data_IF_459125147087
#
_entry.id   IF_459125147087
#
_cell.length_a   1.000
_cell.length_b   1.000
_cell.length_c   1.000
_cell.angle_alpha   90.00
_cell.angle_beta   90.00
_cell.angle_gamma   90.00
#
_symmetry.space_group_name_H-M   'P 1'
#
loop_
_entity.id
_entity.type
_entity.pdbx_description
1 polymer ?
#
# COMPACT_ATOMS: atom_id res chain seq x y z
N UNK A 1 -23.92 -6.45 -2.06
CA UNK A 1 -22.19 -6.43 -1.16
C UNK A 1 -22.61 -4.80 -0.44
N UNK A 2 -22.19 -4.39 0.55
CA UNK A 2 -21.72 -3.22 1.52
C UNK A 2 -20.55 -3.09 1.42
N UNK A 3 -20.38 -1.97 0.74
CA UNK A 3 -18.80 -1.25 1.41
C UNK A 3 -18.70 -0.58 2.75
N UNK A 4 -18.45 -1.56 3.57
CA UNK A 4 -18.38 -1.04 4.79
C UNK A 4 -17.22 -0.69 5.35
N UNK A 5 -16.37 -0.10 5.32
CA UNK A 5 -15.23 0.73 6.23
C UNK A 5 -15.00 0.26 7.92
N UNK A 6 -14.69 -0.44 8.03
CA UNK A 6 -14.37 -1.06 9.44
C UNK A 6 -14.30 0.15 10.79
N UNK A 7 -12.91 0.77 10.18
CA UNK A 7 -12.39 2.17 10.78
C UNK A 7 -13.82 3.08 11.04
N UNK A 8 -14.40 3.70 10.06
CA UNK A 8 -15.76 4.42 10.02
C UNK A 8 -16.78 3.58 11.03
N UNK A 9 -17.17 2.21 11.20
CA UNK A 9 -18.61 1.84 12.03
C UNK A 9 -17.93 2.04 13.72
N UNK A 10 -16.16 1.23 13.75
CA UNK A 10 -15.49 1.40 14.92
C UNK A 10 -15.90 2.38 15.64
N UNK A 11 -15.45 3.93 14.64
CA UNK A 11 -15.26 5.22 15.23
C UNK A 11 -17.08 5.43 15.53
N UNK A 12 -18.18 5.46 14.68
CA UNK A 12 -18.89 5.71 15.11
C UNK A 12 -19.81 4.92 16.51
N UNK A 13 -19.37 3.79 16.29
CA UNK A 13 -19.69 2.85 17.54
C UNK A 13 -19.24 3.51 18.92
N UNK A 14 -17.69 3.48 18.96
CA UNK A 14 -17.25 4.22 19.66
C UNK A 14 -17.26 5.77 20.17
N UNK A 15 -17.56 6.49 19.32
CA UNK A 15 -18.55 8.36 19.56
C UNK A 15 -19.78 7.76 20.06
N UNK A 16 -20.64 6.96 19.95
CA UNK A 16 -22.11 6.57 20.35
C UNK A 16 -21.87 6.26 21.25
N UNK A 17 -20.98 5.30 22.04
CA UNK A 17 -21.03 4.68 23.28
C UNK A 17 -20.14 5.66 24.48
N UNK A 18 -19.25 6.54 24.24
CA UNK A 18 -19.06 7.63 24.58
C UNK A 18 -20.20 8.43 25.40
N UNK A 19 -20.90 8.92 24.08
CA UNK A 19 -21.76 10.02 24.08
C UNK A 19 -22.68 9.47 24.76
N UNK A 20 -23.65 7.94 25.01
CA UNK A 20 -24.11 7.23 25.96
C UNK A 20 -23.77 7.86 27.65
N UNK A 21 -22.06 7.29 27.48
CA UNK A 21 -22.04 6.75 29.07
C UNK A 21 -21.56 8.48 29.52
N UNK A 22 -21.50 9.87 28.83
CA UNK A 22 -21.30 11.15 29.26
C UNK A 22 -22.74 11.75 29.26
N UNK A 23 -23.72 11.50 29.38
CA UNK A 23 -25.37 11.23 29.25
C UNK A 23 -25.45 10.51 30.85
N UNK A 24 -25.33 9.54 31.22
CA UNK A 24 -25.69 8.69 32.06
C UNK A 24 -24.54 9.18 33.34
N UNK A 25 -23.30 9.45 33.37
CA UNK A 25 -22.57 10.24 34.62
C UNK A 25 -22.42 11.37 34.26
N UNK A 26 -23.26 12.35 35.17
CA UNK A 26 -23.23 13.78 35.63
C UNK A 26 -21.82 13.93 36.20
N UNK A 27 -20.90 13.18 37.16
CA UNK A 27 -19.58 13.03 37.69
C UNK A 27 -18.73 12.52 37.30
N UNK A 28 -17.42 13.41 36.83
CA UNK A 28 -16.35 12.93 36.92
C UNK A 28 -15.62 12.05 36.07
N UNK A 29 -16.63 11.18 35.19
CA UNK A 29 -15.72 10.14 33.91
C UNK A 29 -15.43 10.74 32.73
N UNK A 30 -16.06 11.78 32.42
CA UNK A 30 -16.13 12.43 31.36
C UNK A 30 -14.26 13.05 30.53
N UNK A 31 -13.51 12.83 31.36
CA UNK A 31 -12.18 13.88 31.45
C UNK A 31 -11.08 12.19 30.86
N UNK A 32 -11.72 11.65 31.80
CA UNK A 32 -10.91 10.44 31.15
C UNK A 32 -10.75 9.63 29.49
N UNK A 33 -12.07 9.40 29.51
CA UNK A 33 -12.59 8.77 28.00
C UNK A 33 -12.30 9.91 26.73
N UNK A 34 -12.04 11.55 26.75
CA UNK A 34 -11.89 12.10 25.45
C UNK A 34 -10.53 12.20 24.65
N UNK A 35 -9.31 11.25 25.93
CA UNK A 35 -7.75 11.39 25.72
C UNK A 35 -7.76 9.79 25.23
N UNK A 36 -8.63 8.99 25.31
CA UNK A 36 -8.63 7.23 24.82
C UNK A 36 -9.31 6.62 23.98
N UNK A 37 -10.13 7.31 23.42
CA UNK A 37 -10.95 7.24 21.87
C UNK A 37 -10.06 6.96 21.03
N UNK A 38 -8.61 7.64 20.21
CA UNK A 38 -7.94 6.78 19.54
C UNK A 38 -7.44 5.67 20.25
N UNK A 39 -6.97 5.48 21.21
CA UNK A 39 -6.21 3.78 21.91
C UNK A 39 -7.26 3.07 22.15
N UNK A 40 -8.26 3.14 22.28
CA UNK A 40 -9.46 2.28 22.22
C UNK A 40 -9.86 1.62 20.99
N UNK A 41 -10.37 2.69 19.91
CA UNK A 41 -10.16 2.34 18.38
C UNK A 41 -9.05 1.74 17.56
N UNK A 42 -7.75 1.71 17.97
CA UNK A 42 -6.60 1.37 17.84
C UNK A 42 -6.97 -0.46 18.40
N UNK A 43 -6.74 -0.75 19.47
CA UNK A 43 -6.94 -2.12 20.31
C UNK A 43 -7.97 -2.79 19.90
N UNK A 44 -9.28 -2.16 19.53
CA UNK A 44 -10.38 -2.57 18.77
C UNK A 44 -10.16 -3.12 17.53
N UNK A 45 -9.22 -2.32 16.44
CA UNK A 45 -8.67 -2.52 15.30
C UNK A 45 -7.97 -3.37 15.18
N UNK A 46 -6.68 -3.67 16.17
CA UNK A 46 -6.06 -4.54 16.01
C UNK A 46 -6.52 -6.08 16.58
N UNK A 47 -7.21 -6.04 17.40
CA UNK A 47 -8.29 -7.16 17.84
C UNK A 47 -8.70 -7.53 16.74
N UNK A 48 -9.82 -7.02 16.05
CA UNK A 48 -10.32 -7.57 14.80
C UNK A 48 -9.72 -8.54 13.74
N UNK A 49 -8.43 -7.10 13.56
CA UNK A 49 -7.14 -7.75 12.57
C UNK A 49 -6.58 -9.14 12.85
N UNK A 50 -6.30 -9.17 14.17
CA UNK A 50 -5.89 -10.46 14.59
C UNK A 50 -6.75 -11.72 14.53
N UNK A 51 -8.17 -11.83 14.60
CA UNK A 51 -9.12 -12.56 14.45
C UNK A 51 -9.32 -12.55 13.03
N UNK A 52 -9.13 -11.84 11.76
CA UNK A 52 -8.72 -11.99 10.29
C UNK A 52 -8.01 -12.52 10.02
N UNK A 53 -6.53 -12.49 10.63
CA UNK A 53 -5.45 -12.69 10.59
C UNK A 53 -5.85 -14.55 10.84
N UNK A 54 -5.99 -15.13 11.79
CA UNK A 54 -6.11 -16.12 12.46
C UNK A 54 -7.42 -16.73 11.26
N UNK A 55 -8.07 -16.44 10.70
CA UNK A 55 -9.53 -16.98 10.11
C UNK A 55 -8.76 -17.08 8.68
N UNK A 56 -8.14 -16.35 8.31
CA UNK A 56 -7.53 -16.50 6.70
C UNK A 56 -6.47 -17.42 7.10
N UNK A 57 -5.99 -17.72 8.00
CA UNK A 57 -4.97 -18.56 8.13
C UNK A 57 -5.29 -20.00 7.72
N UNK A 58 -6.39 -20.21 8.54
CA UNK A 58 -7.23 -21.28 8.42
C UNK A 58 -7.58 -21.67 6.75
N UNK A 59 -7.86 -20.67 6.11
CA UNK A 59 -8.40 -21.07 4.78
C UNK A 59 -6.81 -20.73 3.81
N UNK A 60 -5.90 -21.32 4.52
CA UNK A 60 -4.61 -21.34 3.75
C UNK A 60 -3.60 -19.92 3.16
N UNK A 61 -4.51 -18.96 3.82
CA UNK A 61 -4.20 -17.46 3.28
C UNK A 61 -3.13 -17.10 4.42
N UNK A 62 -1.55 -16.97 4.18
CA UNK A 62 -0.78 -16.59 5.24
C UNK A 62 -0.75 -15.22 5.58
N UNK A 63 -0.28 -14.96 6.93
CA UNK A 63 0.17 -13.30 7.22
C UNK A 63 0.39 -12.46 6.52
N UNK A 64 1.25 -12.59 5.80
CA UNK A 64 2.21 -12.15 4.56
C UNK A 64 1.48 -11.53 3.44
N UNK A 65 0.35 -12.22 3.05
CA UNK A 65 -0.49 -11.88 2.18
C UNK A 65 -1.38 -10.84 3.04
N UNK A 66 -2.06 -10.96 3.82
CA UNK A 66 -2.84 -10.23 4.50
C UNK A 66 -2.17 -8.80 4.80
N UNK A 67 -1.15 -9.15 5.53
CA UNK A 67 -0.14 -7.63 5.61
C UNK A 67 0.24 -6.60 4.14
N UNK A 68 0.43 -7.69 3.29
CA UNK A 68 0.29 -7.09 1.82
C UNK A 68 -0.36 -6.05 1.48
N UNK A 69 -1.75 -6.47 1.83
CA UNK A 69 -3.40 -5.70 0.97
C UNK A 69 -3.08 -5.20 2.16
N UNK A 70 -3.19 -5.27 3.74
CA UNK A 70 -3.70 -4.11 4.78
C UNK A 70 -2.41 -2.74 4.98
N UNK A 71 -1.28 -3.01 4.36
CA UNK A 71 -0.17 -1.88 4.45
C UNK A 71 -0.61 -0.70 3.94
N UNK A 72 -1.44 -0.25 2.50
CA UNK A 72 -1.69 0.49 2.06
C UNK A 72 -2.62 1.84 3.20
N UNK A 73 -3.35 1.46 4.00
CA UNK A 73 -4.16 1.91 4.56
C UNK A 73 -5.58 2.27 3.91
N UNK A 74 -5.62 1.85 2.33
CA UNK A 74 -6.39 2.43 1.63
C UNK A 74 -7.67 1.49 1.67
N UNK A 75 -8.15 0.64 2.45
CA UNK A 75 -8.87 -0.93 2.41
C UNK A 75 -9.20 -1.18 4.02
N UNK A 76 -10.14 -1.06 4.48
CA UNK A 76 -10.66 -1.68 5.99
C UNK A 76 -11.88 -2.09 6.00
N UNK A 77 -12.33 -2.69 4.41
CA UNK A 77 -12.96 -3.58 4.06
C UNK A 77 -12.47 -4.90 3.89
N UNK A 78 -12.80 -5.66 5.10
CA UNK A 78 -12.01 -7.19 5.22
C UNK A 78 -12.99 -7.77 3.87
N UNK A 79 -13.59 -7.90 3.53
CA UNK A 79 -14.12 -8.98 2.44
C UNK A 79 -12.86 -8.28 1.01
N UNK A 80 -13.22 -7.34 0.69
CA UNK A 80 -11.95 -6.16 -0.35
C UNK A 80 -10.36 -7.09 -0.22
N UNK A 81 -10.06 -6.91 1.03
CA UNK A 81 -8.21 -7.37 2.08
C UNK A 81 -8.65 -8.76 1.46
N UNK A 82 -9.44 -9.64 1.76
CA UNK A 82 -9.85 -11.11 1.28
C UNK A 82 -9.75 -11.67 -0.28
N UNK A 83 -10.33 -10.70 -0.70
CA UNK A 83 -10.11 -10.82 -2.46
C UNK A 83 -8.40 -10.58 -2.70
N UNK A 84 -8.31 -9.24 -2.74
CA UNK A 84 -6.96 -9.50 -3.24
C UNK A 84 -6.16 -10.64 -2.59
N UNK A 85 -5.89 -10.50 -1.37
CA UNK A 85 -4.88 -11.95 -0.68
C UNK A 85 -5.27 -13.08 -1.95
N UNK A 86 -6.17 -13.24 -2.02
CA UNK A 86 -6.63 -14.40 -2.31
C UNK A 86 -6.33 -14.66 -4.06
N UNK A 87 -6.55 -13.26 -4.50
CA UNK A 87 -5.73 -13.18 -5.97
C UNK A 87 -4.40 -13.44 -5.55
N UNK A 88 -3.34 -12.76 -4.73
CA UNK A 88 -1.79 -13.12 -4.66
C UNK A 88 -1.88 -14.50 -4.32
N UNK A 89 -2.22 -15.15 -3.39
CA UNK A 89 -1.95 -16.39 -3.69
C UNK A 89 -2.30 -17.33 -4.63
N UNK A 90 -3.36 -16.94 -5.32
CA UNK A 90 -2.43 -17.64 -7.07
C UNK A 90 -2.00 -17.48 -7.81
N UNK A 91 -1.34 -15.95 -7.88
CA UNK A 91 -0.28 -15.55 -8.41
C UNK A 91 1.36 -16.03 -8.22
N UNK A 92 1.24 -16.65 -6.68
CA UNK A 92 2.76 -17.46 -5.84
C UNK A 92 3.29 -18.48 -6.91
N UNK A 93 2.64 -19.22 -7.43
CA UNK A 93 3.14 -20.31 -9.05
C UNK A 93 3.02 -19.59 -10.30
N UNK A 94 2.87 -18.12 -10.76
CA UNK A 94 2.84 -17.40 -11.44
C UNK A 94 5.06 -16.88 -12.10
N UNK A 95 5.78 -17.31 -12.43
CA UNK A 95 6.70 -16.82 -12.50
C UNK A 95 7.03 -15.65 -12.99
N UNK A 96 6.23 -15.42 -13.93
CA UNK A 96 5.79 -13.29 -14.93
C UNK A 96 5.57 -12.78 -13.24
N UNK A 97 4.60 -13.42 -12.80
CA UNK A 97 4.26 -12.48 -11.31
C UNK A 97 5.29 -12.29 -10.03
N UNK A 98 6.12 -13.60 -10.44
CA UNK A 98 7.14 -13.12 -9.63
C UNK A 98 8.07 -12.06 -9.51
N UNK A 99 8.38 -12.06 -11.05
CA UNK A 99 9.35 -11.15 -11.68
C UNK A 99 8.73 -9.75 -11.45
N UNK A 100 7.21 -9.94 -11.19
CA UNK A 100 6.71 -8.37 -10.78
C UNK A 100 7.14 -7.82 -9.34
N UNK A 101 7.11 -9.11 -8.62
CA UNK A 101 7.20 -9.08 -7.27
C UNK A 101 9.20 -8.49 -6.82
N UNK A 102 9.79 -9.28 -7.34
CA UNK A 102 11.33 -9.00 -7.39
C UNK A 102 11.41 -7.34 -7.83
N UNK A 103 10.96 -6.88 -9.09
CA UNK A 103 10.98 -5.55 -9.63
C UNK A 103 10.69 -4.87 -8.64
N UNK A 104 9.47 -4.76 -8.14
CA UNK A 104 8.75 -4.36 -7.08
C UNK A 104 9.82 -3.60 -6.00
N UNK A 105 10.49 -4.85 -5.32
CA UNK A 105 11.10 -5.48 -4.03
C UNK A 105 12.50 -4.68 -3.91
N UNK A 106 13.25 -4.35 -5.65
CA UNK A 106 14.45 -4.02 -5.82
C UNK A 106 13.95 -2.21 -5.79
N UNK A 107 12.70 -1.56 -6.46
CA UNK A 107 12.41 -0.52 -5.95
C UNK A 107 12.07 -0.06 -4.69
N UNK A 108 11.60 -0.89 -4.09
CA UNK A 108 10.66 -0.55 -2.81
C UNK A 108 12.41 -0.05 -1.96
N UNK A 109 13.14 -1.03 -1.89
CA UNK A 109 13.98 -1.50 -0.86
C UNK A 109 15.41 0.16 -1.34
N UNK A 110 15.20 0.11 -2.61
CA UNK A 110 15.95 1.32 -2.78
C UNK A 110 15.37 2.88 -2.01
N UNK A 111 13.94 2.50 -2.73
CA UNK A 111 13.06 4.21 -2.19
C UNK A 111 13.40 4.14 -0.55
N UNK A 112 13.09 3.01 -0.05
CA UNK A 112 13.00 3.10 1.66
C UNK A 112 14.04 3.28 2.23
N UNK A 113 15.12 2.73 1.88
CA UNK A 113 16.55 3.43 2.36
C UNK A 113 16.65 4.99 2.15
N UNK A 114 16.56 5.20 1.04
CA UNK A 114 16.78 6.94 1.35
C UNK A 114 15.69 7.86 2.23
N UNK A 115 14.34 7.35 1.86
CA UNK A 115 13.56 7.92 2.79
C UNK A 115 13.98 7.92 4.60
N UNK A 116 14.11 6.83 4.59
CA UNK A 116 15.42 6.85 6.03
C UNK A 116 16.46 7.79 6.58
N UNK A 117 17.62 7.82 5.41
CA UNK A 117 17.92 8.88 5.47
C UNK A 117 18.00 10.25 5.12
N UNK A 118 16.78 11.09 4.07
CA UNK A 118 16.33 11.91 3.94
C UNK A 118 15.11 12.21 3.99
N UNK A 119 13.47 12.51 4.59
CA UNK A 119 12.92 12.83 5.35
C UNK A 119 11.90 13.99 4.38
N UNK A 120 13.10 15.14 3.84
CA UNK A 120 12.60 16.21 3.20
C UNK A 120 12.55 15.55 1.68
N UNK A 121 13.16 14.61 1.04
CA UNK A 121 12.89 14.17 -0.67
C UNK A 121 11.57 13.71 -1.15
N UNK A 122 10.45 13.64 0.27
CA UNK A 122 9.31 13.27 -0.78
C UNK A 122 8.34 14.46 -0.65
N UNK A 123 8.75 15.53 -0.32
CA UNK A 123 7.83 16.77 -0.68
C UNK A 123 7.94 17.70 -1.78
N UNK A 124 9.07 16.89 -2.33
CA UNK A 124 9.09 17.77 -3.68
C UNK A 124 8.28 17.25 -4.86
N UNK A 125 8.17 17.93 -5.69
CA UNK A 125 7.21 17.30 -6.98
C UNK A 125 8.70 16.67 -8.05
N UNK A 126 7.96 15.51 -8.94
CA UNK A 126 8.88 14.78 -9.70
C UNK A 126 9.02 15.79 -10.67
N UNK A 127 10.28 15.90 -11.67
CA UNK A 127 10.40 16.91 -12.36
C UNK A 127 10.87 16.22 -13.57
N UNK A 128 9.74 15.91 -14.73
CA UNK A 128 10.43 15.81 -15.90
C UNK A 128 11.61 15.95 -16.82
N UNK A 129 11.52 17.32 -16.44
CA UNK A 129 12.98 18.30 -17.35
C UNK A 129 13.99 17.59 -16.73
N UNK A 130 14.10 16.91 -16.12
CA UNK A 130 15.24 16.20 -15.18
C UNK A 130 15.59 15.13 -15.67
N UNK A 131 15.10 14.70 -16.52
CA UNK A 131 15.22 13.10 -16.85
C UNK A 131 16.49 13.55 -17.88
N UNK A 132 17.63 12.47 -17.13
CA UNK A 132 18.42 12.75 -18.10
C UNK A 132 18.87 11.34 -19.75
N UNK A 133 17.90 10.26 -18.97
CA UNK A 133 18.04 9.56 -19.84
C UNK A 133 16.51 8.58 -20.18
N UNK A 134 16.34 8.23 -21.25
CA UNK A 134 15.37 7.70 -21.94
C UNK A 134 14.16 6.77 -21.05
N UNK A 135 15.12 5.88 -20.89
CA UNK A 135 14.60 4.87 -19.66
C UNK A 135 13.84 5.58 -18.22
N UNK A 136 14.06 6.76 -18.21
CA UNK A 136 13.62 7.06 -17.17
C UNK A 136 12.19 7.52 -17.46
N UNK A 137 11.99 8.54 -18.65
CA UNK A 137 10.91 9.18 -19.41
C UNK A 137 10.10 7.40 -19.11
N UNK A 138 10.34 6.56 -19.66
CA UNK A 138 10.06 5.25 -20.54
C UNK A 138 9.12 4.12 -19.06
N UNK A 139 10.10 4.79 -17.91
CA UNK A 139 9.52 4.26 -16.43
C UNK A 139 8.72 5.10 -15.73
N UNK A 140 8.38 6.10 -16.11
CA UNK A 140 7.19 7.41 -15.73
C UNK A 140 6.47 7.32 -16.44
N UNK A 141 6.34 7.14 -17.81
CA UNK A 141 5.31 6.66 -18.54
C UNK A 141 4.60 5.52 -18.96
N UNK A 142 5.26 4.16 -18.55
CA UNK A 142 4.58 2.90 -17.79
C UNK A 142 3.73 3.35 -16.93
N UNK A 143 4.71 3.70 -15.52
CA UNK A 143 3.76 4.02 -14.56
C UNK A 143 2.50 4.50 -14.25
N UNK A 144 2.52 5.76 -15.47
CA UNK A 144 1.24 6.30 -15.46
C UNK A 144 0.36 6.34 -15.96
N UNK A 145 0.66 4.82 -17.04
CA UNK A 145 -0.26 3.66 -17.68
C UNK A 145 -1.17 3.10 -16.63
N UNK A 146 0.18 2.79 -16.33
CA UNK A 146 -0.26 1.16 -15.08
C UNK A 146 -1.16 2.25 -13.78
N UNK A 147 -1.35 3.50 -13.53
CA UNK A 147 -1.88 4.16 -12.44
C UNK A 147 -3.00 4.07 -12.73
N UNK A 148 -3.55 4.58 -14.26
CA UNK A 148 -4.63 4.84 -14.73
C UNK A 148 -5.53 3.47 -14.94
N UNK A 149 -4.99 2.52 -15.21
CA UNK A 149 -5.21 0.91 -15.16
C UNK A 149 -6.37 0.30 -13.81
N UNK A 150 -5.11 0.73 -12.75
CA UNK A 150 -5.31 0.07 -11.58
C UNK A 150 -6.54 1.22 -11.18
N UNK A 151 -6.75 2.18 -11.11
CA UNK A 151 -7.67 2.83 -10.52
C UNK A 151 -8.78 2.69 -11.40
N UNK A 152 -8.78 2.47 -12.71
CA UNK A 152 -10.20 1.96 -13.24
C UNK A 152 -10.69 0.53 -13.00
N UNK A 153 -9.69 -0.59 -12.79
CA UNK A 153 -9.68 -1.83 -12.34
C UNK A 153 -10.51 -1.87 -10.77
N UNK A 154 -9.88 -0.72 -9.82
CA UNK A 154 -10.33 -0.71 -8.47
C UNK A 154 -11.72 -0.26 -9.17
N UNK A 155 -12.47 0.71 -9.49
CA UNK A 155 -13.59 1.47 -9.31
C UNK A 155 -14.31 0.28 -10.28
N UNK A 156 -14.34 -0.56 -10.80
CA UNK A 156 -14.72 -1.80 -11.41
C UNK A 156 -15.03 -3.42 -9.91
N UNK A 157 -14.03 -2.71 -8.99
CA UNK A 157 -13.83 -4.37 -8.34
C UNK A 157 -13.02 -5.19 -9.18
N UNK A 158 -12.81 -5.01 -10.18
CA UNK A 158 -11.81 -6.31 -10.87
C UNK A 158 -10.17 -6.07 -10.39
N UNK A 159 -10.44 -7.06 -9.19
CA UNK A 159 -8.44 -7.11 -8.85
C UNK A 159 -8.03 -7.80 -9.28
N UNK A 160 -8.69 -9.09 -9.90
CA UNK A 160 -7.74 -9.73 -11.21
C UNK A 160 -6.92 -9.04 -11.73
N UNK A 161 -7.91 -8.28 -12.56
CA UNK A 161 -7.29 -7.64 -13.41
C UNK A 161 -6.66 -6.76 -12.81
N UNK A 162 -6.64 -5.86 -12.24
CA UNK A 162 -5.70 -4.71 -11.77
C UNK A 162 -4.24 -5.28 -11.32
N UNK A 163 -4.64 -6.83 -10.74
CA UNK A 163 -3.21 -7.36 -10.67
C UNK A 163 -2.44 -7.43 -11.90
N UNK A 164 -3.15 -8.31 -12.46
CA UNK A 164 -2.53 -8.73 -13.62
C UNK A 164 -1.86 -7.77 -14.75
N UNK A 165 -2.25 -6.15 -14.21
CA UNK A 165 -1.89 -5.18 -15.02
C UNK A 165 -0.46 -4.60 -14.23
N UNK A 166 0.33 -5.13 -13.30
CA UNK A 166 1.46 -5.36 -12.29
C UNK A 166 2.26 -5.50 -13.88
N UNK A 167 2.36 -6.41 -14.38
CA UNK A 167 3.59 -7.18 -15.23
C UNK A 167 3.88 -5.96 -16.11
N UNK A 168 2.94 -5.29 -16.65
CA UNK A 168 3.62 -3.86 -17.58
C UNK A 168 4.75 -3.18 -17.41
N UNK A 169 5.30 -3.28 -15.87
CA UNK A 169 6.48 -2.48 -15.04
C UNK A 169 7.77 -3.47 -14.95
N UNK A 170 7.64 -4.46 -15.48
CA UNK A 170 8.69 -5.36 -15.03
C UNK A 170 10.21 -4.83 -15.94
N UNK A 171 9.75 -5.27 -17.22
CA UNK A 171 10.87 -4.88 -18.36
C UNK A 171 11.40 -3.16 -18.08
N UNK A 172 10.22 -2.47 -17.99
CA UNK A 172 10.65 -0.86 -17.78
C UNK A 172 11.61 -0.38 -16.76
N UNK A 173 11.15 -1.34 -15.22
CA UNK A 173 11.85 -1.50 -14.15
C UNK A 173 12.99 -1.88 -14.15
N UNK A 174 13.05 -3.14 -14.85
CA UNK A 174 14.36 -3.92 -15.00
C UNK A 174 15.52 -3.11 -16.27
N UNK A 175 15.12 -2.91 -17.16
CA UNK A 175 15.99 -1.95 -18.30
C UNK A 175 16.42 -0.60 -17.19
N UNK A 176 15.70 0.32 -16.48
CA UNK A 176 15.91 1.38 -15.26
C UNK A 176 16.96 0.97 -14.65
N UNK A 177 16.82 -0.51 -14.09
CA UNK A 177 18.12 -0.82 -12.87
C UNK A 177 19.12 -1.24 -14.04
N UNK A 178 19.10 -1.27 -15.28
CA UNK A 178 20.42 -1.72 -15.87
C UNK A 178 20.91 -0.62 -16.36
N UNK A 179 20.56 0.02 -16.56
CA UNK A 179 21.00 1.48 -17.41
C UNK A 179 21.51 2.68 -16.53
N UNK A 180 20.62 2.38 -15.22
CA UNK A 180 20.39 3.72 -14.17
C UNK A 180 21.48 3.33 -13.62
N UNK A 181 21.87 4.54 -12.92
CA UNK A 181 22.94 4.86 -11.27
C UNK A 181 21.63 5.46 -10.68
N UNK A 182 21.10 4.95 -9.92
CA UNK A 182 20.14 5.53 -8.74
C UNK A 182 20.92 6.51 -8.17
N UNK A 183 21.56 6.15 -7.34
CA UNK A 183 22.76 7.18 -6.33
C UNK A 183 23.44 8.03 -7.66
N UNK A 184 23.07 8.91 -8.31
CA UNK A 184 23.98 9.90 -8.94
C UNK A 184 24.76 10.74 -8.24
N UNK A 185 26.06 11.04 -8.93
CA UNK A 185 26.87 12.22 -7.92
C UNK A 185 26.14 13.39 -8.37
N UNK A 186 25.01 13.95 -9.06
CA UNK A 186 23.81 15.31 -8.72
C UNK A 186 23.12 14.74 -7.69
N UNK A 187 22.91 15.78 -7.33
CA UNK A 187 21.73 15.60 -6.01
C UNK A 187 20.53 15.59 -6.48
N UNK A 188 20.05 16.38 -7.26
CA UNK A 188 18.72 16.66 -8.36
C UNK A 188 18.41 15.11 -9.07
N UNK A 189 19.70 14.92 -9.74
CA UNK A 189 19.25 13.69 -10.93
C UNK A 189 19.37 12.58 -9.84
N UNK A 190 19.91 12.61 -8.60
CA UNK A 190 19.16 11.53 -7.90
C UNK A 190 18.40 11.70 -7.20
N UNK A 191 17.51 12.71 -6.72
CA UNK A 191 15.92 13.03 -6.18
C UNK A 191 15.61 12.38 -6.87
N UNK A 192 15.44 12.76 -8.17
CA UNK A 192 14.64 12.71 -9.18
C UNK A 192 14.56 11.34 -9.56
N UNK A 193 15.09 10.19 -9.67
CA UNK A 193 15.36 9.10 -9.47
C UNK A 193 14.43 8.37 -8.63
N UNK A 194 14.78 8.83 -7.47
CA UNK A 194 14.49 7.84 -6.16
C UNK A 194 12.99 8.14 -6.00
N UNK A 195 12.78 9.40 -6.51
CA UNK A 195 10.69 10.41 -6.68
C UNK A 195 10.22 8.88 -7.38
N UNK A 196 10.73 8.73 -8.72
CA UNK A 196 10.43 8.03 -9.66
C UNK A 196 9.63 6.56 -9.31
N UNK A 197 11.39 6.07 -8.32
CA UNK A 197 10.48 4.21 -7.45
C UNK A 197 9.53 4.81 -6.44
N UNK A 198 9.72 5.93 -6.06
CA UNK A 198 8.52 5.98 -5.14
C UNK A 198 7.05 6.05 -5.74
N UNK A 199 7.41 7.09 -6.58
CA UNK A 199 5.79 7.05 -6.95
C UNK A 199 5.58 6.02 -8.17
N UNK A 200 6.49 4.95 -8.58
CA UNK A 200 6.14 3.29 -8.83
C UNK A 200 5.77 2.51 -7.59
N UNK A 201 6.37 2.69 -6.67
CA UNK A 201 6.18 2.19 -5.14
C UNK A 201 4.18 2.52 -4.71
N UNK A 202 3.78 3.81 -4.70
CA UNK A 202 2.93 4.14 -4.36
C UNK A 202 1.72 3.51 -5.43
N UNK A 203 2.19 3.66 -6.65
CA UNK A 203 1.10 3.51 -7.68
C UNK A 203 0.96 1.65 -7.67
N UNK A 204 1.30 1.01 -6.95
CA UNK A 204 1.39 -0.72 -6.76
C UNK A 204 0.98 -0.60 -5.62
N UNK A 205 1.30 0.11 -4.25
CA UNK A 205 0.48 -0.20 -2.76
C UNK A 205 -0.99 0.47 -3.24
N UNK A 206 -1.57 1.08 -4.14
CA UNK A 206 -2.72 0.60 -4.24
C UNK A 206 -3.63 -0.54 -4.20
N UNK A 207 -3.07 -1.73 -4.99
CA UNK A 207 -3.13 -2.81 -4.91
C UNK A 207 -3.13 -3.97 -3.41
N UNK A 208 -1.39 -3.76 -3.43
CA UNK A 208 -0.87 -4.20 -2.44
C UNK A 208 0.49 -3.81 -2.12
N UNK A 209 1.28 -3.69 -1.07
CA UNK A 209 2.27 -4.07 -0.57
C UNK A 209 3.29 -5.14 -0.87
N UNK A 210 4.09 -5.34 -2.19
CA UNK A 210 4.63 -6.63 -2.34
C UNK A 210 5.99 -7.07 -1.76
N UNK A 211 6.39 -5.82 -0.92
CA UNK A 211 7.68 -6.50 -0.14
C UNK A 211 7.23 -7.50 1.17
N UNK A 212 6.08 -7.61 0.98
CA UNK A 212 5.81 -8.60 2.54
C UNK A 212 5.82 -9.71 1.61
N UNK A 213 5.65 -10.07 0.43
CA UNK A 213 5.46 -11.38 0.12
C UNK A 213 6.93 -12.45 0.07
N UNK A 214 6.93 -13.61 0.32
CA UNK A 214 8.34 -14.11 0.28
C UNK A 214 8.41 -14.74 -1.11
N UNK A 215 9.73 -14.28 -1.57
CA UNK A 215 10.27 -14.63 -2.57
C UNK A 215 10.97 -15.60 -2.43
#
# INVERSE_FOLDING_TARGET
>A
KLNISLAIVIEYAVHHYTAIIKQKNKAGISGIFKNQEADILKQIIAFIMERFHGLMNSRDITSDFIDAVYDDGTSDDLYIMYQKAKILVGYMQDDEFMRTVSAYKRAFNIYKRAEEDDKKLYNKKLLKISFKHDVERDLFDANKILKDKIQDNIKIQDYQKAFNELRMIVTPVEIFFDEIMVNDPEPQVRENRLKLLATLCTTVNKLANLSYLKS
#
